data_IF_699163651388
#
_entry.id   IF_699163651388
#
_cell.length_a   1.000
_cell.length_b   1.000
_cell.length_c   1.000
_cell.angle_alpha   90.00
_cell.angle_beta   90.00
_cell.angle_gamma   90.00
#
_symmetry.space_group_name_H-M   'P 1'
#
loop_
_entity.id
_entity.type
_entity.pdbx_description
1 polymer ?
#
# COMPACT_ATOMS: atom_id res chain seq x y z
N UNK A 1 28.41 -2.29 1.15
CA UNK A 1 27.60 -3.29 1.53
C UNK A 1 28.03 -4.58 0.99
N UNK A 2 28.46 -5.95 1.66
CA UNK A 2 28.57 -7.27 1.40
C UNK A 2 27.22 -8.15 1.56
N UNK A 3 26.58 -8.20 -0.09
CA UNK A 3 25.26 -8.65 -0.43
C UNK A 3 25.53 -10.02 0.17
N UNK A 4 26.41 -10.19 -0.35
CA UNK A 4 25.90 -12.24 0.28
C UNK A 4 26.42 -12.70 1.93
N UNK A 5 27.24 -11.79 2.76
CA UNK A 5 26.90 -11.92 3.81
C UNK A 5 25.23 -11.41 4.42
N UNK A 6 25.13 -10.23 3.74
CA UNK A 6 23.78 -9.99 4.37
C UNK A 6 22.57 -10.76 3.61
N UNK A 7 22.82 -11.84 2.41
CA UNK A 7 22.27 -12.55 1.86
C UNK A 7 21.69 -13.74 3.27
N UNK A 8 23.19 -14.44 3.52
CA UNK A 8 23.36 -15.52 4.27
C UNK A 8 22.26 -15.09 5.81
N UNK A 9 22.75 -13.75 6.86
CA UNK A 9 21.89 -13.30 7.53
C UNK A 9 20.12 -13.83 7.21
N UNK A 10 20.06 -12.91 6.32
CA UNK A 10 18.76 -12.55 6.11
C UNK A 10 17.93 -14.06 5.93
N UNK A 11 18.47 -15.00 5.28
CA UNK A 11 17.92 -16.01 4.44
C UNK A 11 18.29 -17.34 6.29
N UNK A 12 18.86 -17.24 7.29
CA UNK A 12 19.37 -17.83 8.29
C UNK A 12 18.29 -16.96 9.31
N UNK A 13 17.67 -15.92 9.12
CA UNK A 13 16.27 -15.46 9.83
C UNK A 13 15.04 -15.74 9.37
N UNK A 14 14.92 -15.43 7.90
CA UNK A 14 13.77 -16.23 7.36
C UNK A 14 13.12 -17.66 7.61
N UNK A 15 14.44 -18.43 7.83
CA UNK A 15 14.48 -19.97 8.01
C UNK A 15 14.17 -20.17 9.14
N UNK A 16 13.98 -19.49 10.34
CA UNK A 16 13.96 -19.41 11.82
C UNK A 16 12.64 -18.99 12.32
N UNK A 17 11.79 -18.19 11.63
CA UNK A 17 10.14 -18.50 11.42
C UNK A 17 9.37 -19.25 11.47
N UNK A 18 8.41 -19.27 12.52
CA UNK A 18 6.91 -20.09 12.52
C UNK A 18 5.99 -19.00 11.14
N UNK A 19 6.39 -19.70 10.01
CA UNK A 19 5.39 -19.34 9.12
C UNK A 19 4.23 -19.83 9.16
N UNK A 20 3.64 -21.03 9.42
CA UNK A 20 2.05 -21.11 9.70
C UNK A 20 1.55 -20.60 11.00
N UNK A 21 2.48 -19.79 11.84
CA UNK A 21 1.50 -18.95 12.76
C UNK A 21 1.68 -17.75 12.16
N UNK A 22 2.64 -17.26 11.30
CA UNK A 22 2.12 -15.81 10.67
C UNK A 22 1.21 -15.74 9.64
N UNK A 23 0.96 -16.89 8.60
CA UNK A 23 0.16 -17.16 7.61
C UNK A 23 -0.36 -18.35 7.25
N UNK A 24 -1.71 -18.89 7.58
CA UNK A 24 -1.81 -20.77 7.23
C UNK A 24 -1.25 -20.71 5.97
N UNK A 25 -0.68 -21.50 5.62
CA UNK A 25 -0.26 -22.02 4.29
C UNK A 25 0.57 -20.86 3.54
N UNK A 26 1.16 -20.04 4.06
CA UNK A 26 2.44 -19.09 3.84
C UNK A 26 3.70 -20.00 3.97
N UNK A 27 4.66 -20.16 2.40
CA UNK A 27 5.80 -20.43 3.18
C UNK A 27 6.96 -19.89 2.50
N UNK A 28 8.03 -19.39 3.09
CA UNK A 28 9.30 -18.98 2.18
C UNK A 28 9.43 -18.86 0.65
N UNK A 29 9.33 -18.04 -0.59
CA UNK A 29 9.73 -17.73 -1.44
C UNK A 29 11.47 -17.61 -1.55
N UNK A 30 11.89 -18.36 -2.51
CA UNK A 30 13.23 -17.25 -2.69
C UNK A 30 13.85 -16.16 -2.97
N UNK A 31 14.77 -15.71 -2.48
CA UNK A 31 14.20 -13.84 -2.72
C UNK A 31 15.63 -14.08 -3.38
N UNK A 32 16.10 -12.81 -3.98
CA UNK A 32 17.21 -11.71 -4.14
C UNK A 32 17.86 -10.25 -3.65
N UNK A 33 18.77 -10.31 -2.88
CA UNK A 33 19.38 -9.12 -2.72
C UNK A 33 19.72 -8.11 -4.18
N UNK A 34 19.57 -6.96 -4.14
CA UNK A 34 20.49 -6.33 -5.35
C UNK A 34 20.56 -4.46 -4.42
N UNK A 35 22.00 -4.49 -5.23
CA UNK A 35 22.20 -2.74 -5.53
C UNK A 35 22.06 -2.39 -6.57
N UNK A 36 22.28 -0.71 -6.92
CA UNK A 36 22.56 -0.19 -8.11
C UNK A 36 23.30 -0.84 -9.55
N UNK A 37 24.67 -2.13 -8.72
CA UNK A 37 25.10 -2.81 -9.71
C UNK A 37 25.08 -4.00 -9.74
N UNK A 38 25.03 -4.52 -8.27
CA UNK A 38 24.83 -5.91 -8.20
C UNK A 38 23.66 -6.72 -7.64
N UNK A 39 23.79 -7.76 -7.98
CA UNK A 39 22.62 -8.95 -7.66
C UNK A 39 22.98 -10.09 -7.04
N UNK A 40 22.27 -9.98 -5.63
CA UNK A 40 22.97 -11.19 -5.51
C UNK A 40 21.37 -12.56 -4.94
N UNK A 41 21.89 -13.79 -5.68
CA UNK A 41 20.62 -14.60 -5.87
C UNK A 41 20.93 -16.26 -5.36
N UNK A 42 20.53 -16.55 -5.03
CA UNK A 42 20.55 -18.59 -4.60
C UNK A 42 22.36 -18.94 -4.51
N UNK A 43 22.42 -18.08 -3.53
CA UNK A 43 24.40 -18.16 -3.16
C UNK A 43 25.34 -17.74 -4.32
N UNK A 44 24.71 -16.94 -5.07
CA UNK A 44 25.97 -16.33 -5.77
C UNK A 44 25.46 -15.06 -6.63
N UNK A 45 26.48 -14.14 -6.89
CA UNK A 45 26.10 -12.76 -7.84
C UNK A 45 25.91 -13.21 -9.03
N UNK A 46 24.95 -12.49 -9.56
CA UNK A 46 24.24 -12.94 -10.88
C UNK A 46 24.04 -11.32 -11.57
N UNK A 47 23.94 -11.36 -13.02
CA UNK A 47 23.42 -10.48 -13.54
C UNK A 47 22.06 -9.24 -13.55
N UNK A 48 22.47 -8.20 -13.18
CA UNK A 48 21.47 -7.22 -12.63
C UNK A 48 20.35 -7.39 -14.29
N UNK A 49 19.17 -8.02 -13.84
CA UNK A 49 18.42 -7.48 -15.36
C UNK A 49 17.86 -6.40 -14.76
N UNK A 50 16.58 -5.81 -15.99
CA UNK A 50 15.39 -4.91 -16.11
C UNK A 50 14.76 -5.06 -14.94
N UNK A 51 14.53 -5.79 -14.57
CA UNK A 51 13.46 -6.89 -13.71
C UNK A 51 13.73 -6.77 -12.57
N UNK A 52 15.13 -6.16 -12.24
CA UNK A 52 15.07 -6.06 -10.51
C UNK A 52 15.37 -4.26 -10.57
N UNK A 53 14.17 -3.50 -10.37
CA UNK A 53 13.90 -2.32 -10.78
C UNK A 53 13.00 -1.65 -9.55
N UNK A 54 12.53 -2.82 -9.17
CA UNK A 54 11.74 -1.84 -7.41
C UNK A 54 11.96 -3.55 -6.57
N UNK A 55 11.60 -3.00 -5.28
CA UNK A 55 10.98 -3.95 -3.85
C UNK A 55 9.32 -4.53 -4.29
N UNK A 56 9.80 -5.96 -4.45
CA UNK A 56 8.36 -6.33 -5.47
C UNK A 56 8.66 -8.13 -5.28
N UNK A 57 7.66 -8.36 -5.67
CA UNK A 57 7.78 -10.48 -6.17
C UNK A 57 7.88 -10.53 -7.29
N UNK A 58 8.47 -11.16 -8.35
CA UNK A 58 8.65 -11.39 -9.56
C UNK A 58 9.08 -12.50 -10.25
N UNK A 59 8.22 -12.45 -11.20
CA UNK A 59 8.39 -14.13 -12.11
C UNK A 59 10.20 -14.36 -12.44
N UNK A 60 10.93 -14.93 -12.01
CA UNK A 60 12.42 -14.97 -12.40
C UNK A 60 12.63 -16.47 -12.65
N UNK A 61 12.68 -16.92 -14.30
CA UNK A 61 12.78 -17.95 -15.33
C UNK A 61 12.14 -19.18 -14.94
N UNK A 62 10.62 -18.38 -14.63
CA UNK A 62 9.70 -19.45 -14.21
C UNK A 62 9.26 -20.02 -12.66
N UNK A 63 10.00 -19.28 -11.75
CA UNK A 63 9.97 -19.12 -10.38
C UNK A 63 9.62 -17.64 -9.62
N UNK A 64 8.35 -18.13 -9.07
CA UNK A 64 8.33 -16.48 -8.24
C UNK A 64 8.86 -16.41 -6.92
N UNK A 65 9.84 -15.15 -7.00
CA UNK A 65 10.49 -14.46 -5.77
C UNK A 65 10.53 -13.51 -5.59
N UNK A 66 10.98 -13.25 -4.31
CA UNK A 66 10.84 -11.23 -3.84
C UNK A 66 12.54 -11.15 -4.36
N UNK A 67 11.94 -9.76 -4.09
CA UNK A 67 13.17 -8.72 -5.07
C UNK A 67 13.27 -7.79 -3.79
N UNK A 68 14.50 -7.27 -3.51
CA UNK A 68 14.17 -6.08 -2.62
C UNK A 68 16.21 -5.54 -3.14
N UNK A 69 15.88 -3.96 -3.10
CA UNK A 69 17.13 -3.27 -3.28
C UNK A 69 17.16 -2.68 -1.65
N UNK A 70 19.04 -3.09 -1.35
CA UNK A 70 19.35 -2.42 -0.50
C UNK A 70 20.16 -1.10 -0.78
N UNK A 71 18.86 0.03 -0.08
CA UNK A 71 19.58 1.37 -0.76
C UNK A 71 19.57 1.55 1.19
N UNK A 72 19.18 1.19 2.22
CA UNK A 72 19.45 1.76 3.47
C UNK A 72 19.97 0.19 4.61
N UNK A 73 21.07 0.95 5.34
CA UNK A 73 21.30 0.63 6.45
C UNK A 73 20.21 -0.14 7.43
N UNK A 74 19.15 -0.66 7.45
CA UNK A 74 18.24 -1.33 8.09
C UNK A 74 18.50 -2.43 8.65
N UNK A 75 18.40 -2.09 10.25
CA UNK A 75 18.19 -3.64 11.26
C UNK A 75 17.46 -4.95 10.70
N UNK A 76 18.63 -5.27 11.02
CA UNK A 76 18.36 -7.27 10.05
C UNK A 76 17.16 -7.96 10.65
N UNK A 77 16.24 -7.48 11.79
CA UNK A 77 14.96 -7.99 11.43
C UNK A 77 13.94 -7.31 11.19
N UNK A 78 13.97 -5.85 10.84
CA UNK A 78 13.17 -4.85 9.67
C UNK A 78 13.55 -5.30 8.42
N UNK A 79 14.50 -5.68 8.05
CA UNK A 79 14.80 -6.03 6.72
C UNK A 79 14.14 -7.24 6.33
N UNK A 80 14.65 -8.07 7.10
CA UNK A 80 14.16 -9.32 7.01
C UNK A 80 12.40 -9.42 7.01
N UNK A 81 11.82 -8.58 7.59
CA UNK A 81 10.73 -8.43 7.91
C UNK A 81 9.72 -7.92 6.70
N UNK A 82 10.59 -7.03 5.72
CA UNK A 82 10.01 -6.12 4.79
C UNK A 82 10.14 -7.20 3.64
N UNK A 83 11.08 -8.24 3.39
CA UNK A 83 11.51 -8.77 2.69
C UNK A 83 10.43 -10.22 3.00
N UNK A 84 10.30 -10.63 3.41
CA UNK A 84 8.52 -11.71 4.25
C UNK A 84 7.62 -10.88 3.40
N UNK A 85 7.01 -9.52 3.52
CA UNK A 85 6.13 -9.05 3.14
C UNK A 85 5.98 -9.01 1.30
N UNK A 86 7.44 -8.80 0.97
CA UNK A 86 7.95 -9.10 -0.83
C UNK A 86 7.18 -10.35 -1.29
N UNK A 87 8.07 -11.74 -0.02
CA UNK A 87 7.84 -13.01 -0.59
C UNK A 87 5.90 -13.09 -0.63
N UNK A 88 5.67 -12.51 0.52
CA UNK A 88 4.37 -12.67 0.61
C UNK A 88 3.12 -12.07 -0.57
N UNK A 89 3.84 -11.40 -0.87
CA UNK A 89 2.86 -10.96 -2.62
C UNK A 89 2.86 -11.69 -3.21
N UNK A 90 4.40 -12.37 -3.48
CA UNK A 90 4.50 -13.81 -4.03
C UNK A 90 3.31 -14.49 -4.44
N UNK A 91 3.22 -14.90 -2.80
CA UNK A 91 2.45 -16.00 -2.21
C UNK A 91 0.80 -15.76 -2.62
N UNK A 92 0.48 -14.37 -2.60
CA UNK A 92 -1.17 -13.99 -3.13
C UNK A 92 -0.92 -13.82 -4.58
N UNK A 93 0.06 -13.90 -5.36
CA UNK A 93 0.24 -14.03 -6.54
C UNK A 93 0.11 -15.70 -6.93
N UNK A 94 0.73 -16.39 -6.43
CA UNK A 94 0.81 -18.35 -6.31
C UNK A 94 -0.81 -18.30 -6.01
N UNK A 95 -1.33 -17.86 -4.49
CA UNK A 95 -2.55 -18.23 -4.73
C UNK A 95 -3.93 -18.22 -5.89
N UNK A 96 -3.47 -16.99 -6.87
CA UNK A 96 -4.57 -16.36 -7.82
C UNK A 96 -5.16 -15.53 -7.59
N UNK A 97 -4.70 -14.39 -6.39
CA UNK A 97 -5.76 -13.98 -5.38
C UNK A 97 -5.78 -12.01 -6.56
N UNK A 98 -6.95 -12.12 -7.13
CA UNK A 98 -7.29 -11.22 -8.03
C UNK A 98 -8.04 -9.55 -7.52
N UNK A 99 -7.78 -9.21 -6.74
CA UNK A 99 -8.31 -8.37 -5.83
C UNK A 99 -7.13 -7.20 -6.25
N UNK A 100 -5.99 -7.12 -7.24
CA UNK A 100 -5.69 -5.64 -7.18
C UNK A 100 -6.16 -4.27 -7.70
N UNK A 101 -6.44 -3.34 -7.26
CA UNK A 101 -6.42 -2.30 -7.79
C UNK A 101 -6.18 -2.03 -9.06
N UNK A 102 -6.92 -0.66 -9.69
CA UNK A 102 -6.63 -0.22 -11.15
C UNK A 102 -6.15 1.53 -10.67
N UNK A 103 -4.52 1.41 -10.41
CA UNK A 103 -4.20 2.54 -9.23
C UNK A 103 -4.67 3.68 -10.41
N UNK A 104 -4.40 3.73 -11.86
CA UNK A 104 -4.58 4.46 -12.68
C UNK A 104 -6.32 4.74 -12.79
N UNK A 105 -7.24 4.40 -12.75
CA UNK A 105 -8.27 4.51 -12.50
C UNK A 105 -8.72 5.15 -11.21
N UNK A 106 -8.29 5.04 -9.89
CA UNK A 106 -7.91 5.35 -8.83
C UNK A 106 -7.66 6.52 -8.86
N UNK A 107 -6.60 6.69 -9.39
CA UNK A 107 -5.85 8.43 -9.03
C UNK A 107 -6.66 9.35 -9.71
N UNK A 108 -7.84 9.00 -10.75
CA UNK A 108 -8.94 10.15 -11.65
C UNK A 108 -9.96 9.85 -10.85
N UNK A 109 -10.69 8.50 -10.24
CA UNK A 109 -12.12 8.37 -9.79
C UNK A 109 -12.21 8.39 -8.47
N UNK A 110 -10.69 8.70 -7.63
CA UNK A 110 -11.51 8.01 -6.27
C UNK A 110 -11.69 9.74 -5.74
N UNK A 111 -12.40 9.82 -4.90
CA UNK A 111 -13.37 11.05 -4.51
C UNK A 111 -12.68 11.77 -3.14
N UNK A 112 -11.97 12.47 -2.60
CA UNK A 112 -11.55 12.19 -1.08
C UNK A 112 -12.57 13.49 -0.82
N UNK A 113 -13.77 12.69 -0.31
CA UNK A 113 -15.11 13.06 0.16
C UNK A 113 -14.98 13.48 1.79
N UNK A 114 -14.98 14.44 2.51
CA UNK A 114 -15.28 14.77 3.73
C UNK A 114 -15.80 13.62 4.40
N UNK A 115 -17.27 13.67 4.51
CA UNK A 115 -18.00 12.54 4.87
C UNK A 115 -17.47 10.94 4.98
N UNK A 116 -17.01 10.40 3.32
CA UNK A 116 -16.40 9.27 3.83
C UNK A 116 -14.92 8.98 4.65
N UNK A 117 -14.23 10.24 4.24
CA UNK A 117 -13.05 10.19 5.02
C UNK A 117 -13.28 10.70 6.71
N UNK A 118 -14.00 10.96 6.79
CA UNK A 118 -14.27 11.43 8.85
C UNK A 118 -15.10 10.05 9.28
N UNK A 119 -16.26 9.30 8.51
CA UNK A 119 -16.70 8.11 8.91
C UNK A 119 -15.52 6.90 8.78
N UNK A 120 -14.53 6.94 7.61
CA UNK A 120 -13.20 6.45 7.77
C UNK A 120 -12.17 6.79 9.16
N UNK A 121 -12.02 8.05 9.90
CA UNK A 121 -11.40 7.95 10.71
C UNK A 121 -11.89 7.56 11.63
N UNK A 122 -13.51 7.79 12.24
CA UNK A 122 -13.92 6.46 13.18
C UNK A 122 -13.67 5.34 12.80
N UNK A 123 -13.83 4.61 11.89
CA UNK A 123 -13.27 3.34 11.77
C UNK A 123 -12.18 2.95 12.05
N UNK A 124 -11.14 3.83 11.75
CA UNK A 124 -9.93 3.79 12.59
C UNK A 124 -9.16 4.06 14.12
N UNK A 125 -10.33 5.03 14.48
CA UNK A 125 -9.93 4.75 16.40
C UNK A 125 -11.07 3.11 16.73
N UNK A 126 -11.89 2.63 15.82
CA UNK A 126 -12.24 1.86 16.46
C UNK A 126 -11.20 0.52 16.46
N UNK A 127 -10.82 0.31 15.19
CA UNK A 127 -9.54 -0.61 14.84
C UNK A 127 -8.33 0.00 15.93
N UNK A 128 -7.72 0.97 16.16
CA UNK A 128 -7.19 0.94 17.65
C UNK A 128 -7.68 0.51 19.10
N UNK A 129 -9.05 0.85 19.05
CA UNK A 129 -9.64 0.28 20.58
C UNK A 129 -9.12 -1.18 20.26
N UNK A 130 -9.35 -2.06 19.32
CA UNK A 130 -9.69 -3.07 18.90
C UNK A 130 -8.17 -4.02 18.86
N UNK A 131 -7.29 -3.24 18.67
CA UNK A 131 -5.68 -3.64 18.72
C UNK A 131 -5.79 -3.11 20.34
N UNK A 132 -6.07 -2.60 21.38
CA UNK A 132 -5.35 -2.54 22.97
C UNK A 132 -6.39 -3.75 23.28
N UNK A 133 -7.83 -3.67 23.13
CA UNK A 133 -8.63 -5.13 23.52
C UNK A 133 -9.60 -5.39 22.57
N UNK A 134 -10.01 -6.52 22.34
CA UNK A 134 -11.43 -6.77 21.29
C UNK A 134 -12.33 -6.91 22.72
N UNK A 135 -13.15 -5.70 21.52
CA UNK A 135 -14.79 -5.23 22.04
C UNK A 135 -15.86 -5.47 21.10
N UNK A 136 -16.42 -6.01 21.25
CA UNK A 136 -17.30 -6.84 20.52
C UNK A 136 -18.22 -5.71 20.00
N UNK A 137 -18.66 -4.65 20.63
CA UNK A 137 -19.26 -3.16 20.31
C UNK A 137 -18.73 -2.29 19.60
N UNK A 138 -17.65 -2.38 19.69
CA UNK A 138 -16.37 -1.71 19.01
C UNK A 138 -16.56 -2.40 17.36
N UNK A 139 -16.22 -3.29 17.62
CA UNK A 139 -16.44 -4.06 16.33
C UNK A 139 -17.79 -4.13 15.35
N UNK A 140 -19.05 -4.24 16.13
CA UNK A 140 -20.29 -3.78 15.25
C UNK A 140 -20.46 -2.85 15.20
N UNK A 141 -20.10 -1.88 15.86
CA UNK A 141 -20.07 -0.48 15.30
C UNK A 141 -18.72 -0.08 13.94
N UNK A 142 -17.84 -0.63 14.12
CA UNK A 142 -16.76 -1.30 13.11
C UNK A 142 -17.47 -1.65 11.64
N UNK A 143 -17.45 -2.42 11.56
CA UNK A 143 -18.42 -3.26 10.63
C UNK A 143 -19.87 -2.30 10.06
N UNK A 144 -21.17 -2.01 10.63
CA UNK A 144 -21.77 -0.97 10.24
C UNK A 144 -21.42 0.38 9.69
N UNK A 145 -20.28 0.60 10.19
CA UNK A 145 -19.52 1.79 9.36
C UNK A 145 -19.57 1.88 8.35
N UNK A 146 -18.29 0.74 7.89
CA UNK A 146 -18.22 0.03 6.69
C UNK A 146 -19.18 -0.36 5.80
N UNK A 147 -20.80 -0.67 6.69
CA UNK A 147 -21.47 -0.92 5.62
C UNK A 147 -21.96 0.23 5.18
N UNK A 148 -22.06 1.27 5.53
CA UNK A 148 -22.60 2.68 5.56
C UNK A 148 -21.81 2.91 4.28
N UNK A 149 -20.19 3.45 4.51
CA UNK A 149 -19.79 3.73 3.45
C UNK A 149 -19.50 2.92 2.01
N UNK A 150 -19.93 1.28 1.69
CA UNK A 150 -19.85 0.27 0.51
C UNK A 150 -21.15 0.46 0.17
N UNK A 151 -22.43 1.69 0.87
CA UNK A 151 -23.19 1.81 -0.08
C UNK A 151 -23.40 3.31 -0.53
N UNK A 152 -22.41 4.07 0.46
CA UNK A 152 -22.93 5.96 0.51
C UNK A 152 -21.56 5.95 -0.94
N UNK A 153 -20.14 5.52 -0.43
CA UNK A 153 -19.18 5.59 -1.13
C UNK A 153 -18.69 4.29 -2.02
N UNK A 154 -19.58 3.36 -3.12
CA UNK A 154 -19.26 2.20 -3.55
C UNK A 154 -17.72 2.34 -3.98
N UNK A 155 -17.70 3.31 -4.51
CA UNK A 155 -16.11 3.60 -5.41
C UNK A 155 -15.17 3.36 -4.37
N UNK A 156 -14.95 4.52 -3.50
CA UNK A 156 -14.38 4.69 -2.75
C UNK A 156 -13.82 3.54 -1.80
N UNK A 157 -14.76 3.20 -1.01
CA UNK A 157 -14.74 1.87 -0.12
C UNK A 157 -14.22 0.34 -1.28
N UNK A 158 -14.64 0.45 -2.76
CA UNK A 158 -13.79 -0.73 -2.93
C UNK A 158 -12.96 -1.05 -3.23
N UNK A 159 -12.28 0.24 -3.85
CA UNK A 159 -10.70 0.47 -4.12
C UNK A 159 -10.09 0.46 -2.75
N UNK A 160 -10.66 0.99 -2.09
CA UNK A 160 -9.71 0.60 -0.57
C UNK A 160 -9.71 -0.69 0.43
N UNK A 161 -10.58 -1.50 -0.07
CA UNK A 161 -11.07 -3.00 0.47
C UNK A 161 -9.64 -3.33 -0.41
N UNK A 162 -9.61 -3.21 -1.81
CA UNK A 162 -8.52 -3.95 -2.36
C UNK A 162 -7.29 -4.25 -2.11
N UNK A 163 -6.81 -2.28 -1.74
CA UNK A 163 -5.38 -1.87 -1.13
C UNK A 163 -5.63 -2.98 0.16
N UNK A 164 -6.24 -2.87 0.98
CA UNK A 164 -6.76 -3.37 2.61
C UNK A 164 -5.96 -4.73 2.31
N UNK A 165 -7.26 -5.37 1.05
CA UNK A 165 -7.06 -6.96 0.96
C UNK A 165 -5.16 -7.59 0.66
N UNK A 166 -4.77 -6.70 -0.35
CA UNK A 166 -3.36 -6.66 -0.72
C UNK A 166 -2.11 -6.25 -0.19
N UNK A 167 -1.89 -5.31 0.18
CA UNK A 167 -0.93 -4.30 0.66
C UNK A 167 -1.29 -4.59 2.82
N UNK A 168 -2.53 -4.05 2.71
CA UNK A 168 -2.45 -4.37 4.25
C UNK A 168 -2.75 -5.67 5.14
N UNK A 169 -2.59 -6.92 4.03
CA UNK A 169 -2.31 -8.71 4.48
C UNK A 169 -0.93 -8.45 4.56
N UNK A 170 -0.60 -8.29 3.58
CA UNK A 170 1.30 -8.09 3.46
C UNK A 170 1.94 -7.03 4.46
N UNK A 171 1.79 -6.09 5.11
CA UNK A 171 1.42 -5.54 6.45
C UNK A 171 1.61 -6.33 7.64
N UNK A 172 0.21 -6.68 8.08
CA UNK A 172 0.01 -7.76 8.85
C UNK A 172 1.23 -9.02 9.02
N UNK A 173 1.51 -9.22 7.92
CA UNK A 173 2.67 -10.09 7.67
C UNK A 173 3.72 -10.06 8.53
N UNK A 174 4.00 -8.72 7.51
CA UNK A 174 5.18 -7.98 8.40
C UNK A 174 5.37 -7.74 9.70
N UNK A 175 4.25 -7.73 10.55
CA UNK A 175 3.87 -7.34 11.73
C UNK A 175 3.86 -8.42 12.36
N UNK A 176 3.32 -9.70 12.13
CA UNK A 176 3.62 -10.48 12.43
C UNK A 176 4.93 -11.10 13.04
N UNK A 177 5.83 -11.03 11.69
CA UNK A 177 7.53 -11.61 11.53
C UNK A 177 8.01 -10.69 12.33
N UNK A 178 8.14 -9.58 12.35
CA UNK A 178 8.49 -8.88 13.34
C UNK A 178 8.26 -9.31 15.65
N UNK A 179 6.77 -9.53 15.59
CA UNK A 179 6.71 -10.06 16.53
C UNK A 179 7.57 -11.41 16.69
N UNK A 180 7.70 -12.14 16.08
CA UNK A 180 8.93 -13.27 15.98
C UNK A 180 10.27 -13.08 16.29
N UNK A 181 11.07 -12.29 15.38
CA UNK A 181 12.41 -11.66 15.98
C UNK A 181 12.54 -10.56 16.79
N UNK A 182 11.93 -9.64 17.05
CA UNK A 182 12.52 -8.12 17.79
C UNK A 182 11.12 -7.92 17.97
N UNK A 183 10.58 -7.82 19.26
CA UNK A 183 9.44 -7.34 19.61
C UNK A 183 9.67 -5.82 20.33
N UNK A 184 10.29 -5.39 20.23
CA UNK A 184 10.84 -3.86 20.66
C UNK A 184 10.61 -2.53 19.07
N UNK A 185 11.25 -3.82 17.94
CA UNK A 185 10.48 -3.19 16.34
C UNK A 185 9.41 -3.58 16.32
N UNK A 186 8.36 -4.58 16.64
CA UNK A 186 6.81 -5.18 16.67
C UNK A 186 6.77 -3.58 17.65
N UNK A 187 6.98 -3.64 18.05
CA UNK A 187 6.26 -2.18 19.73
C UNK A 187 6.31 -1.01 18.26
N UNK A 188 7.29 -0.50 18.34
CA UNK A 188 7.76 0.68 17.32
C UNK A 188 6.98 0.67 16.39
N UNK A 189 6.40 -0.79 15.79
CA UNK A 189 5.97 -0.63 14.59
C UNK A 189 4.58 -0.24 14.94
N UNK A 190 4.06 -0.57 16.10
CA UNK A 190 2.24 -0.55 16.60
C UNK A 190 2.38 0.65 16.92
N UNK A 191 3.16 0.87 17.42
CA UNK A 191 3.62 2.68 17.78
C UNK A 191 3.17 3.84 16.90
N UNK A 192 3.69 3.08 15.91
CA UNK A 192 3.73 4.23 14.55
C UNK A 192 2.53 3.99 13.95
N UNK A 193 1.36 3.00 14.14
CA UNK A 193 0.35 2.68 13.05
C UNK A 193 -0.65 3.70 13.63
N UNK A 194 -0.13 3.97 15.41
CA UNK A 194 -1.38 5.16 16.24
C UNK A 194 -1.39 6.34 15.46
N UNK A 195 -0.35 7.47 15.55
CA UNK A 195 -1.03 8.35 14.78
C UNK A 195 -1.15 8.64 12.91
N UNK A 196 -1.04 7.56 12.71
CA UNK A 196 -0.68 7.50 11.12
C UNK A 196 -2.44 7.15 11.20
N UNK A 197 -3.26 6.60 11.92
CA UNK A 197 -4.71 5.86 12.03
C UNK A 197 -5.42 7.40 12.68
N UNK A 198 -5.00 8.04 13.05
CA UNK A 198 -6.18 8.96 13.57
C UNK A 198 -5.72 10.59 13.25
N UNK A 199 -5.13 10.88 12.17
CA UNK A 199 -4.38 12.49 12.19
C UNK A 199 -5.06 12.49 10.94
N UNK A 200 -6.22 13.48 10.32
CA UNK A 200 -6.81 13.33 8.71
C UNK A 200 -5.71 13.57 7.59
N UNK A 201 -4.80 14.37 7.84
CA UNK A 201 -3.47 14.57 6.97
C UNK A 201 -2.95 13.03 6.29
N UNK A 202 -2.75 12.81 7.57
CA UNK A 202 -1.88 11.14 7.19
C UNK A 202 -3.15 9.83 6.38
N UNK A 203 -4.66 10.49 5.87
CA UNK A 203 -4.88 9.75 4.76
C UNK A 203 -4.60 10.28 3.67
N UNK A 204 -3.69 11.42 3.36
CA UNK A 204 -3.07 11.15 1.95
C UNK A 204 -1.82 10.46 1.59
N UNK A 205 -1.93 10.00 0.45
CA UNK A 205 -2.53 9.30 -0.46
C UNK A 205 -3.84 8.22 -0.13
N UNK A 206 -5.06 8.26 -0.42
CA UNK A 206 -5.88 7.05 0.23
C UNK A 206 -5.17 5.84 0.49
N UNK A 207 -4.45 5.27 -0.64
CA UNK A 207 -3.80 4.31 -0.50
C UNK A 207 -2.57 3.58 0.09
N UNK A 208 -1.77 4.86 0.70
CA UNK A 208 -0.77 4.21 2.00
C UNK A 208 -1.27 4.52 3.38
N UNK A 209 -2.72 4.76 3.66
CA UNK A 209 -3.51 4.81 4.77
C UNK A 209 -4.31 3.41 5.04
N UNK A 210 -4.11 2.92 3.90
CA UNK A 210 -4.96 1.61 3.96
C UNK A 210 -4.26 0.22 4.18
N UNK A 211 -3.15 0.64 4.40
CA UNK A 211 -1.44 -0.54 4.64
C UNK A 211 -2.12 -0.81 6.26
N UNK A 212 -1.97 0.18 7.30
CA UNK A 212 -2.22 -0.22 8.16
C UNK A 212 -3.68 -0.23 8.67
N UNK A 213 -4.66 -0.23 8.37
CA UNK A 213 -6.17 -0.23 7.89
C UNK A 213 -6.20 -1.64 7.95
N UNK A 214 -6.06 -2.43 6.42
CA UNK A 214 -6.45 -3.95 6.56
C UNK A 214 -5.83 -4.70 7.48
N UNK A 215 -3.93 -4.22 8.03
CA UNK A 215 -3.50 -5.00 8.74
C UNK A 215 -4.07 -4.90 10.43
N UNK A 216 -4.70 -3.71 10.84
CA UNK A 216 -5.35 -3.64 11.76
C UNK A 216 -7.03 -4.68 11.79
N UNK A 217 -7.63 -4.63 10.61
CA UNK A 217 -8.25 -5.03 10.24
C UNK A 217 -8.54 -6.73 10.38
N UNK A 218 -7.51 -6.98 9.71
CA UNK A 218 -7.43 -8.74 9.82
C UNK A 218 -6.77 -8.93 11.36
N UNK A 219 -6.06 -8.65 11.99
CA UNK A 219 -5.87 -7.94 13.74
C UNK A 219 -7.12 -8.75 14.28
N UNK A 220 -8.42 -7.56 13.79
CA UNK A 220 -9.45 -7.62 14.63
C UNK A 220 -10.41 -8.57 14.35
N UNK A 221 -10.77 -8.74 13.04
CA UNK A 221 -11.15 -10.36 12.84
C UNK A 221 -10.62 -11.58 13.24
N UNK A 222 -9.26 -11.72 13.22
CA UNK A 222 -8.85 -12.88 14.40
C UNK A 222 -9.31 -12.71 15.52
N UNK A 223 -9.31 -11.57 16.26
CA UNK A 223 -9.62 -11.40 17.48
C UNK A 223 -10.94 -11.82 17.73
N UNK A 224 -11.86 -11.72 16.51
CA UNK A 224 -13.29 -11.87 16.79
C UNK A 224 -13.75 -13.63 16.26
N UNK A 225 -12.45 -13.94 16.01
CA UNK A 225 -13.01 -15.77 15.71
C UNK A 225 -13.94 -15.34 14.63
N UNK A 226 -14.22 -14.63 13.97
CA UNK A 226 -15.38 -14.34 12.51
C UNK A 226 -14.74 -15.21 11.05
N UNK A 227 -13.05 -15.35 11.21
CA UNK A 227 -12.66 -15.66 10.00
C UNK A 227 -11.59 -16.81 10.26
N UNK A 228 -11.47 -18.24 9.01
CA UNK A 228 -10.72 -19.28 9.27
C UNK A 228 -9.29 -18.94 8.60
N UNK A 229 -8.98 -17.79 8.04
CA UNK A 229 -8.14 -18.00 7.51
C UNK A 229 -7.28 -19.09 6.51
N UNK A 230 -8.02 -19.39 5.85
CA UNK A 230 -7.59 -20.83 5.01
C UNK A 230 -6.90 -20.31 4.06
N UNK A 231 -5.60 -21.28 3.69
CA UNK A 231 -4.29 -20.87 2.33
C UNK A 231 -5.29 -19.96 1.45
N UNK A 232 -6.40 -20.62 0.95
CA UNK A 232 -6.54 -20.08 -0.66
C UNK A 232 -7.58 -19.39 -0.42
N UNK A 233 -8.08 -18.64 1.04
CA UNK A 233 -9.51 -17.92 1.20
C UNK A 233 -8.80 -16.09 1.21
N UNK A 234 -9.47 -15.74 0.91
CA UNK A 234 -8.68 -13.73 0.84
C UNK A 234 -9.20 -13.48 1.59
N UNK A 235 -8.76 -13.18 2.67
CA UNK A 235 -9.61 -12.34 3.60
C UNK A 235 -10.69 -10.62 3.61
N UNK A 236 -11.43 -10.94 2.74
CA UNK A 236 -12.11 -9.83 2.23
C UNK A 236 -12.95 -9.46 3.24
N UNK A 237 -12.99 -8.34 3.59
CA UNK A 237 -14.31 -8.27 4.86
C UNK A 237 -15.78 -7.87 4.45
N UNK A 238 -15.17 -7.72 2.94
CA UNK A 238 -16.54 -7.92 2.39
C UNK A 238 -18.04 -8.96 2.71
N UNK A 239 -18.10 -9.92 3.14
CA UNK A 239 -18.88 -10.61 3.29
C UNK A 239 -19.27 -10.41 5.00
N UNK A 240 -18.62 -9.80 5.62
CA UNK A 240 -19.04 -9.22 7.22
C UNK A 240 -19.78 -8.43 7.06
N UNK A 241 -18.96 -7.40 5.86
CA UNK A 241 -20.06 -6.00 5.82
C UNK A 241 -21.41 -6.18 5.16
N UNK A 242 -21.55 -7.18 3.95
CA UNK A 242 -22.40 -7.25 3.59
C UNK A 242 -23.60 -7.62 4.57
N UNK A 243 -23.61 -8.57 5.41
CA UNK A 243 -24.22 -9.22 6.25
C UNK A 243 -24.71 -8.38 7.50
N UNK A 244 -23.80 -6.80 7.70
CA UNK A 244 -24.33 -5.90 8.80
C UNK A 244 -25.01 -5.28 8.58
N UNK A 245 -25.99 -4.70 9.25
CA UNK A 245 -26.89 -3.50 8.87
C UNK A 245 -25.76 -1.82 9.12
N UNK A 246 -26.53 -1.47 8.37
CA UNK A 246 -25.76 -0.16 8.11
C UNK A 246 -26.04 1.06 8.87
N UNK A 247 -24.85 1.47 9.73
CA UNK A 247 -25.12 2.30 10.54
C UNK A 247 -25.78 4.21 9.99
N UNK A 248 -26.54 4.98 10.91
CA UNK A 248 -26.81 5.81 10.24
C UNK A 248 -26.08 6.90 10.71
N UNK A 249 -24.45 6.12 10.73
CA UNK A 249 -23.54 7.22 10.63
C UNK A 249 -23.47 8.58 11.49
N UNK A 250 -23.94 8.88 12.52
CA UNK A 250 -23.61 9.73 13.39
C UNK A 250 -22.53 8.79 14.77
N UNK A 251 -22.00 10.13 15.30
CA UNK A 251 -21.03 9.05 16.44
C UNK A 251 -20.84 10.62 17.58
N UNK A 252 -20.35 10.21 18.43
CA UNK A 252 -20.33 11.27 18.90
C UNK A 252 -18.84 12.25 18.64
N UNK A 253 -18.95 13.40 18.48
CA UNK A 253 -17.57 14.06 17.71
C UNK A 253 -17.41 14.37 16.33
N UNK A 254 -18.49 13.76 15.75
CA UNK A 254 -18.40 13.75 14.16
C UNK A 254 -18.82 15.58 13.57
N UNK A 255 -18.93 15.96 14.26
CA UNK A 255 -19.27 17.47 13.49
C UNK A 255 -17.46 18.00 13.51
N UNK A 256 -17.00 18.07 14.41
CA UNK A 256 -15.01 18.11 14.71
C UNK A 256 -14.74 17.51 13.85
N UNK A 257 -14.69 16.04 13.90
CA UNK A 257 -14.47 15.26 12.98
C UNK A 257 -14.33 15.42 11.82
N UNK A 258 -15.24 16.10 10.97
CA UNK A 258 -16.19 16.38 9.94
C UNK A 258 -15.43 17.73 9.41
N UNK A 259 -15.03 18.76 9.98
CA UNK A 259 -14.43 19.75 9.94
C UNK A 259 -12.41 20.12 10.07
N UNK A 260 -12.29 18.96 10.69
CA UNK A 260 -11.16 18.86 11.12
C UNK A 260 -10.43 18.29 9.34
N UNK A 261 -11.46 17.34 8.86
CA UNK A 261 -11.07 16.24 7.52
C UNK A 261 -11.68 17.33 6.46
N UNK A 262 -12.11 18.01 6.28
CA UNK A 262 -12.32 19.09 5.86
C UNK A 262 -11.44 19.88 5.60
N UNK A 263 -10.70 20.41 6.41
CA UNK A 263 -10.15 21.27 6.53
C UNK A 263 -8.52 20.38 5.67
N UNK A 264 -8.21 19.49 5.84
CA UNK A 264 -7.23 18.84 5.56
C UNK A 264 -7.14 18.16 3.74
N UNK A 265 -8.69 18.26 3.39
CA UNK A 265 -9.16 17.81 2.03
C UNK A 265 -8.67 19.04 1.36
N UNK A 266 -9.11 20.00 1.75
CA UNK A 266 -8.56 21.75 1.23
C UNK A 266 -7.49 22.15 0.70
N UNK A 267 -6.25 21.90 2.21
CA UNK A 267 -5.20 21.98 2.41
C UNK A 267 -4.66 20.88 1.06
N UNK A 268 -4.62 19.69 0.97
CA UNK A 268 -3.69 18.62 0.22
C UNK A 268 -4.55 19.09 -1.22
N UNK A 269 -6.16 19.50 -1.88
CA UNK A 269 -6.22 19.87 -3.03
C UNK A 269 -5.41 21.05 -3.46
N UNK A 270 -5.00 22.09 -2.31
CA UNK A 270 -4.90 23.39 -2.78
C UNK A 270 -3.11 23.16 -2.80
N UNK A 271 -2.39 22.33 -2.21
CA UNK A 271 -1.02 21.88 -2.64
C UNK A 271 -0.80 21.14 -3.49
N UNK A 272 -1.90 20.52 -3.99
CA UNK A 272 -1.73 19.76 -5.26
C UNK A 272 -1.41 20.68 -6.37
N UNK A 273 -2.89 21.40 -6.50
CA UNK A 273 -3.02 22.56 -7.56
C UNK A 273 -1.67 23.14 -7.50
N UNK A 274 -1.21 23.71 -6.25
CA UNK A 274 0.13 24.28 -6.15
C UNK A 274 1.35 24.22 -7.20
N UNK A 275 1.17 22.21 -6.99
CA UNK A 275 2.79 21.78 -7.47
C UNK A 275 2.41 21.63 -9.09
N UNK A 276 1.00 21.46 -9.15
CA UNK A 276 0.79 21.57 -10.54
C UNK A 276 0.73 22.76 -11.57
N UNK A 277 0.19 23.95 -10.99
CA UNK A 277 0.97 25.09 -10.96
C UNK A 277 2.55 25.92 -11.40
N UNK A 278 3.05 25.16 -10.35
CA UNK A 278 4.34 25.18 -10.30
C UNK A 278 5.04 24.93 -11.53
N UNK A 279 5.07 23.47 -11.82
CA UNK A 279 5.19 23.11 -13.53
C UNK A 279 5.25 23.56 -14.41
N UNK A 280 3.89 23.97 -14.41
CA UNK A 280 3.23 24.58 -15.85
C UNK A 280 3.92 25.92 -15.48
N UNK A 281 4.35 26.54 -14.41
CA UNK A 281 4.88 28.36 -14.92
C UNK A 281 6.05 27.94 -15.13
N UNK A 282 6.96 27.30 -14.94
CA UNK A 282 8.75 26.72 -14.86
C UNK A 282 8.10 26.33 -16.92
N UNK A 283 7.56 25.50 -16.80
CA UNK A 283 7.46 24.85 -18.16
C UNK A 283 8.49 24.75 -18.68
N UNK A 284 9.39 23.60 -17.70
CA UNK A 284 10.42 22.64 -18.40
C UNK A 284 9.65 21.28 -18.64
N UNK A 285 9.54 21.21 -19.89
CA UNK A 285 8.91 19.89 -20.93
C UNK A 285 10.49 19.05 -20.95
N UNK A 286 10.02 18.14 -20.83
CA UNK A 286 10.92 16.69 -20.50
C UNK A 286 10.35 15.34 -21.93
N UNK A 287 8.88 15.98 -22.00
CA UNK A 287 8.34 15.04 -22.98
C UNK A 287 7.03 14.96 -23.72
N UNK A 288 7.19 15.15 -24.75
CA UNK A 288 5.39 14.72 -25.53
C UNK A 288 5.10 13.97 -26.17
N UNK A 289 3.73 13.75 -26.27
CA UNK A 289 3.17 12.84 -26.28
C UNK A 289 2.56 12.77 -27.99
N UNK A 290 1.88 11.70 -28.53
CA UNK A 290 0.74 11.15 -27.30
C UNK A 290 1.90 9.82 -27.12
N UNK A 291 1.92 8.81 -25.78
CA UNK A 291 2.71 8.10 -25.22
C UNK A 291 1.82 7.52 -24.41
N UNK A 292 1.94 5.92 -24.17
CA UNK A 292 0.98 5.72 -23.38
C UNK A 292 1.77 5.50 -22.31
N UNK A 293 0.84 6.58 -20.81
CA UNK A 293 1.47 6.10 -19.23
C UNK A 293 1.73 4.58 -18.88
N UNK A 294 2.47 3.67 -18.53
CA UNK A 294 2.66 2.95 -17.69
C UNK A 294 1.89 2.84 -16.72
N UNK A 295 3.18 3.29 -15.69
CA UNK A 295 2.51 3.50 -14.33
C UNK A 295 3.44 5.38 -13.64
N UNK A 296 3.23 5.87 -12.84
CA UNK A 296 3.96 6.69 -11.89
C UNK A 296 3.91 6.19 -10.47
N UNK A 297 4.76 6.74 -9.45
CA UNK A 297 4.89 6.09 -8.22
C UNK A 297 3.85 6.44 -7.51
N UNK A 298 2.81 5.47 -7.66
CA UNK A 298 1.66 5.71 -6.84
C UNK A 298 1.61 6.01 -5.30
N UNK A 299 2.96 5.73 -4.60
CA UNK A 299 2.99 5.84 -3.32
C UNK A 299 2.26 7.25 -2.70
N UNK A 300 2.91 8.48 -3.68
CA UNK A 300 2.67 9.89 -3.44
C UNK A 300 1.90 10.10 -4.99
N UNK A 301 1.57 9.61 -5.79
CA UNK A 301 0.74 10.31 -6.73
C UNK A 301 -0.50 11.05 -6.26
N UNK A 302 -0.72 12.37 -7.36
CA UNK A 302 -1.67 13.13 -7.01
C UNK A 302 -2.49 13.72 -8.60
N UNK A 303 -3.95 13.62 -8.53
CA UNK A 303 -4.13 14.06 -9.58
C UNK A 303 -5.43 15.08 -9.12
N UNK A 304 -5.00 16.06 -10.12
CA UNK A 304 -5.62 17.65 -10.52
C UNK A 304 -5.89 18.17 -12.06
N UNK A 305 -7.24 17.95 -12.50
CA UNK A 305 -7.59 18.80 -13.55
C UNK A 305 -6.88 18.49 -14.81
N UNK A 306 -6.81 16.55 -14.68
CA UNK A 306 -6.08 16.31 -15.98
C UNK A 306 -5.04 16.47 -16.09
N UNK A 307 -3.93 16.34 -14.84
CA UNK A 307 -2.52 16.19 -14.61
C UNK A 307 -2.79 15.08 -13.13
N UNK A 308 -1.17 14.18 -13.69
CA UNK A 308 -0.70 13.65 -12.87
C UNK A 308 0.59 13.87 -12.20
N UNK A 309 0.65 13.71 -10.84
CA UNK A 309 2.07 14.18 -9.92
C UNK A 309 2.59 12.51 -9.87
N UNK A 310 3.65 12.57 -10.50
CA UNK A 310 4.45 11.41 -9.96
C UNK A 310 6.14 11.92 -9.41
N UNK A 311 6.52 11.04 -8.56
CA UNK A 311 7.95 11.35 -7.60
C UNK A 311 9.09 10.48 -8.26
N UNK A 312 10.12 10.59 -8.00
CA UNK A 312 10.92 9.54 -8.11
C UNK A 312 11.13 9.15 -9.67
N UNK A 313 9.89 8.49 -10.16
CA UNK A 313 10.06 8.17 -11.65
C UNK A 313 8.69 8.19 -12.32
N UNK A 314 8.31 8.41 -13.81
CA UNK A 314 7.43 8.48 -14.71
C UNK A 314 8.00 6.77 -15.93
N UNK A 315 7.07 5.85 -15.89
CA UNK A 315 7.06 4.90 -16.86
C UNK A 315 6.01 5.15 -17.88
N UNK A 316 6.47 4.85 -19.05
CA UNK A 316 5.85 5.18 -20.22
C UNK A 316 5.89 3.85 -21.13
N UNK A 317 4.72 3.88 -22.01
CA UNK A 317 5.19 3.53 -23.54
C UNK A 317 5.49 4.03 -25.15
N UNK A 318 6.60 3.38 -25.85
CA UNK A 318 6.72 4.33 -27.12
C UNK A 318 6.61 3.17 -28.14
N UNK A 319 5.40 2.95 -28.85
CA UNK A 319 5.62 1.40 -29.76
C UNK A 319 5.36 0.48 -28.78
N UNK A 320 6.20 -0.47 -28.96
CA UNK A 320 6.88 -1.58 -28.43
C UNK A 320 7.64 -1.43 -26.95
N UNK A 321 8.31 -0.37 -26.73
CA UNK A 321 9.29 -0.51 -25.94
C UNK A 321 8.27 0.92 -24.22
N UNK A 322 8.71 -0.37 -23.63
CA UNK A 322 8.86 0.77 -21.98
C UNK A 322 9.93 1.34 -21.52
N UNK A 323 9.76 2.48 -21.50
CA UNK A 323 10.88 3.34 -21.26
C UNK A 323 10.63 4.25 -19.71
N UNK A 324 11.29 4.22 -18.66
CA UNK A 324 11.41 4.41 -17.61
C UNK A 324 12.42 5.92 -17.24
N UNK A 325 11.57 7.00 -16.83
CA UNK A 325 12.81 8.39 -16.49
C UNK A 325 13.23 8.49 -15.47
N UNK A 326 13.37 8.97 -15.05
CA UNK A 326 14.17 9.47 -13.33
C UNK A 326 14.05 10.90 -13.01
N UNK A 327 13.11 10.98 -11.79
CA UNK A 327 12.45 12.16 -11.41
C UNK A 327 11.50 12.75 -10.65
N UNK A 328 11.17 13.91 -10.28
CA UNK A 328 9.56 14.21 -10.50
C UNK A 328 9.24 14.88 -11.45
N UNK A 329 7.27 14.87 -11.93
CA UNK A 329 6.78 14.86 -12.59
C UNK A 329 5.78 15.46 -12.22
N UNK A 330 5.23 16.46 -13.32
CA UNK A 330 3.79 16.90 -13.24
C UNK A 330 3.08 16.24 -15.18
N UNK A 331 2.04 15.78 -15.36
CA UNK A 331 2.27 14.85 -16.51
C UNK A 331 0.71 15.35 -17.02
N UNK A 332 0.53 15.72 -17.72
CA UNK A 332 -0.23 16.30 -18.51
C UNK A 332 -1.47 15.17 -19.77
N UNK A 333 -2.43 15.09 -18.92
CA UNK A 333 -3.21 13.86 -19.40
C UNK A 333 -3.99 13.77 -20.71
N UNK A 334 -3.94 13.50 -21.76
CA UNK A 334 -4.90 13.66 -22.59
C UNK A 334 -5.85 12.89 -22.64
N UNK A 335 -6.24 11.47 -22.00
CA UNK A 335 -7.29 11.15 -21.88
C UNK A 335 -7.00 9.91 -20.46
N UNK A 336 -7.82 8.84 -19.94
CA UNK A 336 -6.96 7.87 -18.65
C UNK A 336 -6.01 7.50 -19.17
N UNK A 337 -5.44 7.43 -20.17
CA UNK A 337 -4.12 6.82 -20.44
C UNK A 337 -3.13 7.21 -21.21
N UNK A 338 -3.27 8.06 -21.97
CA UNK A 338 -2.21 9.03 -22.67
C UNK A 338 -1.85 10.13 -22.51
N UNK A 339 -0.78 10.33 -22.03
CA UNK A 339 0.32 11.15 -21.72
C UNK A 339 0.20 12.39 -23.65
N UNK A 340 -0.06 13.28 -22.83
CA UNK A 340 -0.12 14.72 -23.77
C UNK A 340 1.66 15.35 -23.89
N UNK A 341 1.92 15.84 -22.35
CA UNK A 341 2.91 16.70 -22.00
C UNK A 341 3.36 16.21 -20.55
N UNK A 342 4.79 15.98 -20.48
CA UNK A 342 5.33 16.22 -19.11
C UNK A 342 6.05 17.11 -19.03
N UNK A 343 5.86 17.92 -17.79
CA UNK A 343 7.03 18.96 -17.23
C UNK A 343 7.75 18.22 -16.24
N UNK A 344 9.22 18.44 -15.80
CA UNK A 344 9.59 18.67 -14.44
C UNK A 344 9.32 19.34 -13.56
N UNK A 345 9.35 18.68 -12.57
CA UNK A 345 9.02 19.33 -11.04
C UNK A 345 9.96 18.84 -10.51
N UNK A 346 10.30 20.05 -8.85
CA UNK A 346 10.66 20.06 -8.22
C UNK A 346 10.77 19.87 -6.93
#
# INVERSE_FOLDING_TARGET
MDLEKLYSDVDRAVSSLDFPRIWPGFAPLKFALYDAEKCFFDGRYIDKTDDFCANTSINYRGEQIAIWMVQEDLPLPVLTSKLVHEMFHGFQTLQGWTCWPDEMEALRRYRYDAENLCLKLRENELLLTLLDGFDDTAFRELTALRKRRSESFPFEFSYECKVEEIEGTANYVEWQVLKQLDENAAAALTDRMRPAMTRPELLFPIRVSCYFTGALMIHAMRRAGVYDFAPAERPAPLPLVRSAAASDGLFPGKDACYRQVSDAVASYQEETAAIVRSALDRNDVVLEGPLELVTVNIYNARYHDGYVTSTYFLMYRDGAEEKMIPGNFVIKMRDGKTIDKVYRWE
#
